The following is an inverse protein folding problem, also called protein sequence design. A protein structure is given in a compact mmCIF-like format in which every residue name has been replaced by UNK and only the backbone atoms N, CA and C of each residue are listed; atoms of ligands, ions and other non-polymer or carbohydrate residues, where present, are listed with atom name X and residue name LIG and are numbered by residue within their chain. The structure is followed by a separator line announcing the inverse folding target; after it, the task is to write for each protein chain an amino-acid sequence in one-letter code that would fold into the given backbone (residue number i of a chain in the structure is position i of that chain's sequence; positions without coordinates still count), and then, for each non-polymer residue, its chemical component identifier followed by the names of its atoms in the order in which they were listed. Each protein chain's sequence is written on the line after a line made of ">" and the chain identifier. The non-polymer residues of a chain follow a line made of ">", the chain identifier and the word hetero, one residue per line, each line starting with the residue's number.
data_IF_012475763214
#
_entry.id   IF_012475763214
#
_cell.length_a   1.000
_cell.length_b   1.000
_cell.length_c   1.000
_cell.angle_alpha   90.00
_cell.angle_beta   90.00
_cell.angle_gamma   90.00
#
_symmetry.space_group_name_H-M   'P 1'
#
loop_
_entity.id
_entity.type
_entity.pdbx_description
1 polymer ?
#
# COMPACT_ATOMS: atom_id res chain seq x y z
N UNK A 1 -5.18 9.27 9.94
CA UNK A 1 -6.03 9.89 10.01
C UNK A 1 -6.98 10.20 8.39
N UNK A 2 -6.23 9.96 7.28
CA UNK A 2 -7.15 10.28 6.14
C UNK A 2 -8.40 10.02 5.92
N UNK A 3 -8.37 8.50 6.20
CA UNK A 3 -9.20 7.30 7.15
C UNK A 3 -10.92 7.55 8.01
N UNK A 4 -10.47 8.72 8.73
CA UNK A 4 -11.42 9.39 9.33
C UNK A 4 -12.16 10.28 8.42
N UNK A 5 -10.87 11.37 7.60
CA UNK A 5 -11.38 12.50 6.68
C UNK A 5 -12.70 11.88 6.06
N UNK A 6 -12.78 10.61 5.26
CA UNK A 6 -13.66 10.16 4.34
C UNK A 6 -15.04 9.43 4.57
N UNK A 7 -14.94 9.67 6.43
CA UNK A 7 -16.34 9.46 7.13
C UNK A 7 -16.64 9.79 7.63
N UNK A 8 -16.44 11.28 7.55
CA UNK A 8 -17.11 12.64 8.35
C UNK A 8 -18.03 13.36 6.97
N UNK A 9 -19.67 12.80 7.33
CA UNK A 9 -20.34 13.58 6.25
C UNK A 9 -20.83 15.36 5.98
N UNK A 10 -19.87 15.58 6.85
CA UNK A 10 -20.24 17.31 7.43
C UNK A 10 -19.45 18.38 6.50
N UNK A 11 -18.08 17.49 6.12
CA UNK A 11 -17.57 18.87 5.36
C UNK A 11 -17.14 17.80 3.74
N UNK A 12 -17.98 18.12 2.99
CA UNK A 12 -17.88 16.97 1.88
C UNK A 12 -16.42 17.84 0.95
N UNK A 13 -16.19 19.14 0.87
CA UNK A 13 -14.85 19.53 0.37
C UNK A 13 -13.32 18.80 0.94
N UNK A 14 -14.08 18.59 2.37
CA UNK A 14 -12.52 17.74 2.73
C UNK A 14 -12.45 16.31 2.48
N UNK A 15 -14.20 15.65 2.41
CA UNK A 15 -13.75 13.99 1.73
C UNK A 15 -13.33 14.23 0.72
N UNK A 16 -13.93 15.07 -0.51
CA UNK A 16 -13.26 14.96 -1.81
C UNK A 16 -11.68 14.92 -2.35
N UNK A 17 -10.97 16.06 -1.14
CA UNK A 17 -9.76 16.46 -1.42
C UNK A 17 -9.29 14.92 -0.92
N UNK A 18 -9.22 14.08 0.28
CA UNK A 18 -8.85 12.89 0.94
C UNK A 18 -9.04 12.00 -0.66
N UNK A 19 -10.20 11.73 -0.98
CA UNK A 19 -10.38 10.66 -2.03
C UNK A 19 -9.81 10.90 -3.31
N UNK A 20 -9.52 12.11 -3.91
CA UNK A 20 -8.83 12.65 -5.17
C UNK A 20 -7.27 12.59 -4.45
N UNK A 21 -7.06 12.55 -3.47
CA UNK A 21 -5.32 12.26 -3.13
C UNK A 21 -5.37 10.96 -2.77
N UNK A 22 -5.68 10.06 -2.40
CA UNK A 22 -5.99 8.80 -2.43
C UNK A 22 -5.85 7.74 -3.71
N UNK A 23 -6.89 8.62 -4.73
CA UNK A 23 -6.88 7.97 -5.50
C UNK A 23 -5.91 8.82 -7.03
N UNK A 24 -5.56 9.62 -7.06
CA UNK A 24 -4.15 9.71 -7.50
C UNK A 24 -3.37 9.10 -7.38
N UNK A 25 -2.86 8.64 -6.02
CA UNK A 25 -1.94 7.50 -5.79
C UNK A 25 -1.89 6.24 -6.02
N UNK A 26 -3.33 5.70 -6.18
CA UNK A 26 -3.97 4.76 -6.53
C UNK A 26 -3.89 4.35 -8.06
N UNK A 27 -4.13 5.63 -9.19
CA UNK A 27 -4.47 5.52 -10.30
C UNK A 27 -2.74 5.67 -11.00
N UNK A 28 -1.96 6.13 -10.08
CA UNK A 28 -0.50 5.99 -10.39
C UNK A 28 0.07 4.93 -10.71
N UNK A 29 0.50 4.21 -11.88
CA UNK A 29 1.35 2.64 -11.88
C UNK A 29 2.47 2.93 -10.98
N UNK A 30 2.81 1.86 -10.13
CA UNK A 30 4.39 1.66 -9.71
C UNK A 30 5.27 1.86 -10.68
N UNK A 31 4.97 1.27 -11.42
CA UNK A 31 5.96 1.62 -12.68
C UNK A 31 6.26 3.40 -13.00
N UNK A 32 5.58 4.14 -12.99
CA UNK A 32 5.57 5.39 -13.26
C UNK A 32 6.60 6.01 -12.00
N UNK A 33 5.95 5.30 -11.33
CA UNK A 33 6.41 5.84 -9.67
C UNK A 33 8.33 5.70 -9.66
N UNK A 34 8.97 4.59 -9.99
CA UNK A 34 9.65 3.66 -10.73
C UNK A 34 10.53 4.72 -10.99
N UNK A 35 9.86 4.93 -12.43
CA UNK A 35 10.91 5.77 -13.13
C UNK A 35 11.42 7.31 -12.94
N UNK A 36 10.21 7.78 -12.08
CA UNK A 36 10.25 8.95 -11.11
C UNK A 36 11.00 9.32 -10.43
N UNK A 37 11.82 8.07 -9.18
CA UNK A 37 12.21 7.62 -8.45
C UNK A 37 13.84 7.55 -9.04
N UNK A 38 13.85 6.70 -9.93
CA UNK A 38 15.51 7.06 -10.90
C UNK A 38 15.49 7.91 -11.21
N UNK A 39 14.97 9.00 -12.07
CA UNK A 39 14.93 10.53 -12.59
C UNK A 39 14.95 11.83 -11.45
N UNK A 40 14.70 11.99 -10.62
CA UNK A 40 14.29 12.97 -9.44
C UNK A 40 14.78 12.72 -8.26
N UNK A 41 15.43 11.45 -7.88
CA UNK A 41 16.19 11.62 -6.57
C UNK A 41 17.63 11.56 -6.92
N UNK A 42 18.30 11.71 -7.61
CA UNK A 42 19.67 12.05 -8.40
C UNK A 42 19.56 13.33 -8.29
N UNK A 43 18.66 14.15 -8.29
CA UNK A 43 18.47 15.60 -8.81
C UNK A 43 18.02 16.23 -7.23
N UNK A 44 17.87 15.66 -6.54
CA UNK A 44 17.76 15.98 -4.69
C UNK A 44 18.72 15.71 -3.91
N UNK A 45 19.18 14.66 -3.90
CA UNK A 45 20.07 13.71 -2.87
C UNK A 45 21.83 13.95 -3.50
N UNK A 46 21.86 14.86 -3.87
CA UNK A 46 23.36 15.43 -4.87
C UNK A 46 24.64 14.43 -3.67
N UNK A 47 25.15 14.13 -4.27
CA UNK A 47 26.77 13.65 -4.04
C UNK A 47 26.76 12.25 -3.01
N UNK A 48 25.98 11.82 -2.76
CA UNK A 48 25.79 10.18 -1.85
C UNK A 48 25.35 9.13 -3.14
N UNK A 49 26.31 8.64 -3.46
CA UNK A 49 26.30 7.25 -4.20
C UNK A 49 25.27 5.97 -3.70
N UNK A 50 24.36 6.68 -3.77
CA UNK A 50 23.54 5.38 -3.02
C UNK A 50 23.64 4.37 -4.01
N UNK A 51 23.62 2.96 -4.12
CA UNK A 51 23.34 1.93 -4.54
C UNK A 51 21.91 1.84 -5.08
N UNK A 52 22.20 1.64 -6.36
CA UNK A 52 20.83 1.28 -6.87
C UNK A 52 19.47 0.58 -6.75
N UNK A 53 19.95 -0.84 -6.65
CA UNK A 53 19.33 -1.87 -5.55
C UNK A 53 18.96 -1.13 -4.55
N UNK A 54 19.52 -0.52 -3.37
CA UNK A 54 19.15 0.40 -2.02
C UNK A 54 17.89 0.84 -2.42
N UNK A 55 18.37 1.95 -3.40
CA UNK A 55 17.18 2.91 -3.59
C UNK A 55 15.91 2.56 -3.88
N UNK A 56 15.95 1.37 -5.54
CA UNK A 56 14.89 0.58 -5.68
C UNK A 56 14.01 -0.18 -4.66
N UNK A 57 14.71 -0.61 -4.01
CA UNK A 57 14.14 -1.76 -2.45
C UNK A 57 13.54 -0.61 -1.48
N UNK A 58 13.64 0.65 -1.10
CA UNK A 58 13.15 1.32 -0.58
C UNK A 58 11.96 1.53 -0.89
N UNK A 59 12.12 1.85 -2.11
CA UNK A 59 10.77 2.82 -3.10
C UNK A 59 9.66 1.87 -3.23
N UNK A 60 10.41 0.79 -3.30
CA UNK A 60 9.39 -0.98 -3.65
C UNK A 60 8.65 -1.19 -2.62
N UNK A 61 9.38 -0.94 -1.14
CA UNK A 61 8.90 -1.55 0.40
C UNK A 61 7.83 -0.28 0.38
N UNK A 62 8.06 1.08 0.63
CA UNK A 62 7.29 2.01 0.69
C UNK A 62 6.15 2.24 -0.17
N UNK A 63 6.32 1.49 -1.39
CA UNK A 63 5.02 1.55 -2.29
C UNK A 63 3.80 0.25 -1.62
N UNK A 64 4.62 -0.49 -1.54
CA UNK A 64 3.81 -1.74 -1.30
C UNK A 64 3.18 -1.78 -0.07
N UNK A 65 3.85 -1.03 1.04
CA UNK A 65 3.13 -0.78 2.16
C UNK A 65 1.91 -0.52 2.54
N UNK A 66 1.92 0.28 1.01
CA UNK A 66 0.37 1.60 1.09
C UNK A 66 -0.62 0.29 0.78
N UNK A 67 -0.32 -0.12 -0.42
CA UNK A 67 -1.32 -1.20 -0.89
C UNK A 67 -1.71 -2.31 -0.22
N UNK A 68 -0.89 -2.97 0.30
CA UNK A 68 -1.06 -4.28 1.49
C UNK A 68 -1.30 -3.55 2.32
N UNK A 69 -1.51 -2.25 3.20
CA UNK A 69 -2.61 -1.71 4.36
C UNK A 69 -3.48 -1.44 3.90
N UNK A 70 -3.89 -1.30 2.39
CA UNK A 70 -5.55 -0.47 2.20
C UNK A 70 -6.09 -1.79 1.79
N UNK A 71 -5.23 -3.08 1.83
CA UNK A 71 -5.75 -4.51 1.06
C UNK A 71 -6.54 -4.97 2.27
N UNK A 72 -5.50 -5.35 3.56
CA UNK A 72 -5.98 -5.46 4.79
C UNK A 72 -7.14 -4.82 5.29
N UNK A 73 -7.32 -2.87 5.28
CA UNK A 73 -8.34 -2.15 5.60
C UNK A 73 -9.42 -3.03 4.85
N UNK A 74 -9.75 -3.47 3.81
CA UNK A 74 -10.38 -3.84 2.93
C UNK A 74 -11.32 -5.42 3.16
N UNK A 75 -10.04 -6.34 3.69
CA UNK A 75 -10.69 -7.40 4.10
C UNK A 75 -10.76 -6.90 5.95
N UNK A 76 -10.74 -6.27 6.47
CA UNK A 76 -11.49 -5.64 7.90
C UNK A 76 -12.64 -5.26 7.78
N UNK A 77 -12.94 -4.31 6.44
CA UNK A 77 -14.32 -3.98 5.82
C UNK A 77 -15.33 -4.96 5.46
N UNK A 78 -15.02 -6.25 4.94
CA UNK A 78 -15.37 -7.20 4.48
C UNK A 78 -15.96 -8.58 5.39
N UNK A 79 -15.49 -8.36 7.24
CA UNK A 79 -16.01 -9.06 8.07
C UNK A 79 -17.42 -8.31 8.38
N UNK A 80 -18.21 -9.50 8.32
CA UNK A 80 -19.99 -9.10 8.79
C UNK A 80 -19.65 -8.20 10.41
N UNK A 81 -20.27 -7.26 10.72
CA UNK A 81 -20.93 -6.84 11.78
C UNK A 81 -21.79 -8.09 12.23
N UNK A 82 -22.17 -9.48 11.92
CA UNK A 82 -23.19 -10.09 12.61
C UNK A 82 -21.88 -10.81 13.78
N UNK A 83 -20.90 -11.37 13.45
CA UNK A 83 -19.84 -11.71 14.00
C UNK A 83 -18.86 -10.93 14.88
N UNK A 84 -19.45 -9.63 14.83
CA UNK A 84 -18.91 -8.95 16.10
C UNK A 84 -19.89 -8.58 17.29
N UNK A 85 -21.66 -8.75 16.79
CA UNK A 85 -22.18 -8.92 17.77
C UNK A 85 -22.29 -10.17 18.27
N UNK A 86 -22.66 -11.33 17.99
CA UNK A 86 -22.25 -12.59 18.11
C UNK A 86 -20.92 -12.78 19.15
N UNK A 87 -19.89 -12.29 18.77
CA UNK A 87 -18.61 -12.25 19.64
C UNK A 87 -18.87 -11.60 21.20
N UNK A 88 -19.68 -10.88 20.65
CA UNK A 88 -19.91 -9.97 22.31
C UNK A 88 -21.44 -10.86 22.96
N UNK A 89 -22.13 -11.36 22.26
CA UNK A 89 -23.11 -12.08 22.73
C UNK A 89 -22.31 -13.13 23.72
N UNK A 90 -21.73 -13.66 23.35
CA UNK A 90 -20.86 -15.19 24.08
C UNK A 90 -20.00 -14.70 25.38
N UNK A 91 -19.79 -13.39 25.85
CA UNK A 91 -19.29 -12.33 26.56
C UNK A 91 -17.42 -12.22 26.69
N UNK A 92 -16.83 -12.38 25.13
CA UNK A 92 -15.73 -11.94 24.22
C UNK A 92 -15.69 -10.07 24.64
N UNK A 93 -14.56 -9.66 25.13
CA UNK A 93 -13.87 -8.47 25.55
C UNK A 93 -13.60 -8.15 24.31
N UNK A 94 -13.44 -6.61 23.70
CA UNK A 94 -13.46 -5.90 22.50
C UNK A 94 -11.78 -6.65 22.24
N UNK A 95 -10.75 -7.02 22.61
CA UNK A 95 -9.83 -7.24 22.35
C UNK A 95 -9.93 -8.53 21.94
N UNK A 96 -10.38 -9.37 22.73
CA UNK A 96 -10.50 -10.84 22.18
C UNK A 96 -11.25 -10.80 21.00
N UNK A 97 -12.80 -9.86 20.68
CA UNK A 97 -13.18 -9.89 19.44
C UNK A 97 -12.34 -9.69 18.43
N UNK A 98 -11.79 -8.84 18.86
CA UNK A 98 -10.76 -8.18 17.05
C UNK A 98 -9.35 -9.66 17.00
N UNK A 99 -8.69 -9.73 18.00
CA UNK A 99 -7.32 -10.96 17.94
C UNK A 99 -8.01 -12.61 17.47
N UNK A 100 -9.12 -12.87 17.65
CA UNK A 100 -9.89 -14.13 17.61
C UNK A 100 -10.78 -13.95 16.77
N UNK A 101 -11.45 -13.32 16.46
CA UNK A 101 -12.81 -13.17 15.51
C UNK A 101 -12.65 -12.37 13.84
N UNK A 102 -12.53 -10.91 14.58
CA UNK A 102 -12.05 -10.08 13.30
C UNK A 102 -11.04 -10.58 12.15
N UNK A 103 -9.95 -10.01 12.91
CA UNK A 103 -8.45 -10.19 12.93
C UNK A 103 -8.19 -11.54 11.44
N UNK A 104 -8.51 -12.62 12.20
CA UNK A 104 -8.21 -13.63 11.13
C UNK A 104 -8.96 -13.97 9.88
N UNK A 105 -10.36 -13.52 10.33
CA UNK A 105 -11.36 -13.41 8.64
C UNK A 105 -10.67 -11.98 7.80
N UNK A 106 -10.11 -11.44 8.51
CA UNK A 106 -10.22 -10.09 7.33
C UNK A 106 -8.50 -10.46 6.82
N UNK A 107 -7.70 -10.66 7.42
CA UNK A 107 -6.45 -11.47 6.78
C UNK A 107 -7.37 -12.04 5.99
N UNK A 108 -7.56 -13.27 5.89
CA UNK A 108 -8.11 -14.19 4.75
C UNK A 108 -8.82 -13.76 4.02
N UNK A 109 -9.64 -12.52 4.03
CA UNK A 109 -10.30 -12.10 3.27
C UNK A 109 -9.38 -10.80 1.96
N UNK A 110 -8.02 -10.30 2.72
CA UNK A 110 -6.97 -10.02 2.56
C UNK A 110 -6.03 -10.78 1.23
N UNK A 111 -5.70 -11.95 1.85
CA UNK A 111 -5.24 -12.33 0.88
C UNK A 111 -5.43 -12.58 -0.60
N UNK A 112 -6.54 -13.05 -1.24
CA UNK A 112 -6.39 -12.66 -2.39
C UNK A 112 -5.83 -11.09 -2.99
N UNK A 113 -5.91 -10.24 -2.55
CA UNK A 113 -5.90 -8.82 -3.18
C UNK A 113 -3.98 -9.27 -2.70
N UNK A 114 -3.43 -9.27 -1.23
CA UNK A 114 -2.18 -9.14 -1.33
C UNK A 114 -1.30 -9.72 -2.00
N UNK A 115 -2.12 -11.30 -2.72
CA UNK A 115 -1.28 -11.96 -3.97
C UNK A 115 -1.29 -11.58 -5.28
N UNK A 116 -2.58 -10.25 -5.79
CA UNK A 116 -2.18 -9.72 -6.84
C UNK A 116 -1.44 -8.57 -6.57
N UNK A 117 -1.07 -8.18 -5.01
CA UNK A 117 0.09 -7.28 -5.27
C UNK A 117 0.76 -8.05 -5.75
N UNK A 118 1.64 -8.53 -4.75
CA UNK A 118 2.88 -9.81 -5.07
C UNK A 118 3.19 -9.88 -6.76
N UNK A 119 2.17 -10.40 -7.18
CA UNK A 119 2.49 -10.92 -8.60
C UNK A 119 2.49 -9.29 -9.44
N UNK A 120 1.73 -8.80 -8.93
CA UNK A 120 2.41 -6.68 -9.67
C UNK A 120 3.44 -6.85 -9.77
N UNK A 121 4.23 -6.91 -8.16
CA UNK A 121 5.80 -6.42 -7.89
C UNK A 121 6.62 -7.52 -8.78
N UNK A 122 6.24 -8.35 -8.76
CA UNK A 122 7.36 -9.87 -9.49
C UNK A 122 7.08 -9.02 -10.42
N UNK A 123 6.54 -8.63 -11.67
CA UNK A 123 6.41 -8.02 -13.13
C UNK A 123 7.43 -6.73 -12.88
N UNK A 124 6.64 -6.08 -11.61
CA UNK A 124 7.43 -4.41 -11.95
C UNK A 124 9.07 -4.56 -11.22
N UNK A 125 9.94 -6.03 -10.77
CA UNK A 125 11.32 -6.38 -10.41
C UNK A 125 11.45 -6.10 -12.02
N UNK A 126 11.25 -7.08 -13.07
CA UNK A 126 12.01 -6.83 -14.41
C UNK A 126 12.13 -5.09 -15.06
N UNK A 127 11.17 -4.37 -14.69
CA UNK A 127 11.83 -3.02 -14.90
C UNK A 127 12.98 -2.67 -14.09
N UNK A 128 12.89 -2.95 -12.76
CA UNK A 128 14.59 -2.30 -12.29
C UNK A 128 15.46 -3.28 -12.99
N UNK A 129 15.41 -4.53 -12.96
CA UNK A 129 16.69 -4.82 -13.77
C UNK A 129 16.77 -4.44 -15.07
N UNK A 130 16.05 -3.74 -16.17
CA UNK A 130 16.26 -2.94 -17.01
C UNK A 130 16.81 -1.54 -16.73
N UNK A 131 16.55 -0.97 -15.83
CA UNK A 131 17.01 0.49 -15.31
C UNK A 131 18.45 -0.02 -15.39
N UNK A 132 18.40 -1.05 -14.12
CA UNK A 132 20.03 -1.11 -13.34
C UNK A 132 20.79 -1.47 -15.12
N UNK A 133 20.30 -1.94 -16.07
CA UNK A 133 21.56 -2.73 -17.55
C UNK A 133 21.33 -0.82 -18.22
N UNK A 134 20.51 -0.32 -18.28
CA UNK A 134 21.49 1.30 -18.77
C UNK A 134 22.15 2.12 -18.24
N UNK A 135 21.69 1.85 -16.63
CA UNK A 135 22.65 2.81 -15.96
C UNK A 135 24.41 2.34 -16.25
N UNK A 136 24.46 0.83 -16.22
CA UNK A 136 25.66 0.54 -16.45
C UNK A 136 26.40 0.91 -17.83
N UNK A 137 25.39 0.55 -18.98
CA UNK A 137 26.04 0.59 -20.22
C UNK A 137 25.84 2.77 -20.42
N UNK A 138 25.08 3.24 -19.50
CA UNK A 138 25.51 4.90 -19.57
C UNK A 138 26.49 5.59 -18.85
N UNK A 139 26.66 4.62 -17.90
CA UNK A 139 28.23 4.90 -17.04
C UNK A 139 29.59 4.30 -17.74
N UNK A 140 29.77 4.19 -19.04
CA UNK A 140 30.82 4.06 -19.82
C UNK A 140 31.00 4.56 -21.03
#
# INVERSE_FOLDING_TARGET
>A
MLALGRSNKNLPAIQVFCTLVIEIVRGVPLTTLLFAAWLLVPLFIGVVSVDLLVRASVGFILFTAVYVAEDIRGGLQAVSRGQVEAARAIGLNPFQITLLVVLPQALRAAVPAIVGEFLTLFKDTSLVFIIGMTDILGSA
#
